data_IF_642928054810
#
_entry.id   IF_642928054810
#
_cell.length_a   1.000
_cell.length_b   1.000
_cell.length_c   1.000
_cell.angle_alpha   90.00
_cell.angle_beta   90.00
_cell.angle_gamma   90.00
#
_symmetry.space_group_name_H-M   'P 1'
#
loop_
_entity.id
_entity.type
_entity.pdbx_description
1 polymer ?
#
# COMPACT_ATOMS: atom_id res chain seq x y z
N UNK A 1 23.92 -29.11 -6.76
CA UNK A 1 22.27 -28.86 -6.50
C UNK A 1 22.50 -27.23 -6.44
N UNK A 2 22.09 -26.25 -6.90
CA UNK A 2 21.79 -24.85 -6.69
C UNK A 2 20.58 -24.82 -5.90
N UNK A 3 20.34 -24.98 -4.75
CA UNK A 3 18.87 -24.28 -4.13
C UNK A 3 19.11 -22.68 -4.40
N UNK A 4 18.05 -22.91 -5.53
CA UNK A 4 17.53 -21.24 -5.54
C UNK A 4 17.58 -20.74 -4.00
N UNK A 5 18.51 -19.74 -4.10
CA UNK A 5 18.16 -19.01 -2.89
C UNK A 5 16.57 -18.31 -3.05
N UNK A 6 16.07 -18.60 -2.35
CA UNK A 6 14.47 -17.22 -2.52
C UNK A 6 15.12 -16.25 -2.32
N UNK A 7 14.91 -15.19 -3.03
CA UNK A 7 14.75 -13.73 -3.07
C UNK A 7 14.04 -13.45 -2.14
N UNK A 8 14.49 -12.71 -0.98
CA UNK A 8 14.11 -12.16 -0.07
C UNK A 8 14.75 -10.71 0.52
N UNK A 9 13.91 -9.68 0.25
CA UNK A 9 14.25 -8.39 0.98
C UNK A 9 13.46 -8.21 2.21
N UNK A 10 14.86 -7.61 2.97
CA UNK A 10 13.67 -7.04 4.46
C UNK A 10 14.48 -5.84 4.55
N UNK A 11 12.98 -5.09 5.35
CA UNK A 11 13.30 -3.78 5.85
C UNK A 11 12.61 -3.34 7.10
N UNK A 12 13.56 -3.11 8.07
CA UNK A 12 12.42 -2.33 9.19
C UNK A 12 12.72 -1.39 9.64
N UNK A 13 11.93 -0.46 9.57
CA UNK A 13 12.26 0.92 9.78
C UNK A 13 11.08 1.15 11.11
N UNK A 14 10.97 2.56 11.74
CA UNK A 14 10.81 2.97 13.17
C UNK A 14 10.33 4.46 12.34
N UNK A 15 8.83 4.77 12.51
CA UNK A 15 8.28 6.05 12.29
C UNK A 15 7.30 6.76 13.02
N UNK A 16 7.62 7.97 13.33
CA UNK A 16 7.12 9.07 14.32
C UNK A 16 5.74 9.19 13.95
N UNK A 17 4.63 8.35 13.83
CA UNK A 17 3.32 8.00 13.59
C UNK A 17 2.54 7.30 14.86
N UNK A 18 1.69 7.01 14.96
CA UNK A 18 1.23 6.20 16.10
C UNK A 18 0.48 5.15 15.20
N UNK A 19 0.41 3.61 15.98
CA UNK A 19 0.26 2.66 15.15
C UNK A 19 -1.19 2.81 14.43
N UNK A 20 -2.19 3.42 15.27
CA UNK A 20 -3.56 3.36 14.65
C UNK A 20 -3.52 4.82 13.41
N UNK A 21 -2.76 5.44 13.64
CA UNK A 21 -2.51 5.90 12.04
C UNK A 21 -1.67 5.77 10.80
N UNK A 22 -0.76 4.52 11.15
CA UNK A 22 0.11 3.47 10.33
C UNK A 22 -1.00 2.44 10.00
N UNK A 23 -2.27 1.96 10.60
CA UNK A 23 -3.12 1.20 10.25
C UNK A 23 -3.94 1.88 9.49
N UNK A 24 -4.94 2.70 9.82
CA UNK A 24 -5.24 3.58 8.78
C UNK A 24 -5.16 3.82 7.83
N UNK A 25 -3.73 4.42 7.57
CA UNK A 25 -2.87 4.50 6.08
C UNK A 25 -2.77 3.53 5.41
N UNK A 26 -2.41 2.73 6.01
CA UNK A 26 -2.15 1.23 5.15
C UNK A 26 -3.74 0.48 4.51
N UNK A 27 -4.64 0.84 5.32
CA UNK A 27 -6.19 0.51 5.00
C UNK A 27 -6.50 1.47 3.57
N UNK A 28 -6.07 2.87 4.06
CA UNK A 28 -6.57 3.56 3.12
C UNK A 28 -5.57 3.54 1.64
N UNK A 29 -4.66 3.19 1.31
CA UNK A 29 -3.55 2.39 0.55
C UNK A 29 -4.69 0.99 -0.22
N UNK A 30 -5.10 0.27 0.97
CA UNK A 30 -5.76 -1.06 0.10
C UNK A 30 -6.99 -0.66 -0.77
N UNK A 31 -7.67 0.02 0.24
CA UNK A 31 -8.70 0.25 -0.63
C UNK A 31 -8.42 1.49 -1.55
N UNK A 32 -8.01 2.03 -1.66
CA UNK A 32 -7.86 3.38 -2.76
C UNK A 32 -7.06 2.80 -4.20
N UNK A 33 -5.76 2.51 -3.70
CA UNK A 33 -4.76 1.47 -4.69
C UNK A 33 -4.25 2.96 -5.20
N UNK A 34 -2.62 2.62 -4.72
CA UNK A 34 -2.00 3.59 -5.94
C UNK A 34 -2.12 3.57 -7.06
N UNK A 35 -1.66 4.94 -7.82
CA UNK A 35 -1.76 4.60 -9.33
C UNK A 35 -0.68 4.38 -10.23
N UNK A 36 0.51 3.75 -9.70
CA UNK A 36 1.49 3.52 -9.94
C UNK A 36 2.03 1.91 -10.45
N UNK A 37 0.97 1.14 -9.38
CA UNK A 37 1.06 -0.05 -9.00
C UNK A 37 0.48 -0.59 -8.18
N UNK A 38 -0.22 -1.59 -8.64
CA UNK A 38 -1.46 -2.74 -7.77
C UNK A 38 -1.39 -3.20 -6.73
N UNK A 39 -1.56 -3.02 -5.53
CA UNK A 39 -1.85 -3.54 -4.45
C UNK A 39 -2.83 -4.99 -4.09
N UNK A 40 -2.98 -6.09 -4.02
CA UNK A 40 -3.77 -7.05 -3.85
C UNK A 40 -3.74 -7.34 -2.63
N UNK A 41 -4.54 -7.01 -1.72
CA UNK A 41 -4.53 -7.94 -0.16
C UNK A 41 -5.37 -9.31 0.17
N UNK A 42 -4.22 -9.95 0.48
CA UNK A 42 -4.56 -11.47 0.51
C UNK A 42 -5.14 -11.81 2.10
N UNK A 43 -4.17 -11.57 2.79
CA UNK A 43 -4.60 -12.07 4.50
C UNK A 43 -4.36 -11.08 5.45
N UNK A 44 -5.64 -10.01 6.02
CA UNK A 44 -4.76 -8.69 6.82
C UNK A 44 -5.60 -9.52 7.82
N UNK A 45 -4.79 -9.04 9.15
CA UNK A 45 -5.17 -9.47 10.43
C UNK A 45 -4.84 -8.47 11.15
N UNK A 46 -6.07 -7.50 11.80
CA UNK A 46 -6.05 -6.42 12.29
C UNK A 46 -5.65 -6.48 14.16
N UNK A 47 -6.25 -7.54 14.21
CA UNK A 47 -5.69 -8.00 15.44
C UNK A 47 -4.24 -8.44 15.85
N UNK A 48 -3.59 -9.00 15.08
CA UNK A 48 -1.82 -8.91 14.96
C UNK A 48 -1.41 -7.84 14.70
N UNK A 49 -2.23 -6.73 13.86
CA UNK A 49 -1.50 -6.26 12.39
C UNK A 49 -0.42 -6.60 11.87
N UNK A 50 -1.18 -7.36 11.30
CA UNK A 50 -0.24 -8.35 9.93
C UNK A 50 -0.85 -8.44 8.76
N UNK A 51 -0.11 -7.98 7.87
CA UNK A 51 -1.05 -7.75 6.36
C UNK A 51 0.20 -8.56 5.69
N UNK A 52 -0.66 -8.98 4.40
CA UNK A 52 -0.22 -10.07 3.59
C UNK A 52 -0.71 -9.68 2.28
N UNK A 53 0.46 -9.28 1.45
CA UNK A 53 -0.01 -8.88 0.10
C UNK A 53 0.36 -8.90 -0.79
N UNK A 54 -0.09 -8.76 -2.49
CA UNK A 54 1.13 -8.81 -3.63
C UNK A 54 1.21 -7.28 -3.49
N UNK A 55 1.92 -6.64 -4.42
CA UNK A 55 2.20 -5.69 -5.13
C UNK A 55 2.70 -5.73 -6.54
N UNK A 56 1.91 -5.11 -7.68
CA UNK A 56 1.79 -5.88 -9.33
C UNK A 56 2.29 -4.56 -9.34
N UNK A 57 3.32 -4.42 -10.65
CA UNK A 57 3.73 -2.91 -11.16
C UNK A 57 4.20 -3.73 -12.80
N UNK A 58 3.56 -3.70 -13.37
CA UNK A 58 3.16 -4.02 -14.60
C UNK A 58 3.35 -5.68 -14.73
N UNK A 59 4.33 -6.48 -15.39
CA UNK A 59 5.31 -8.04 -14.82
C UNK A 59 5.59 -8.16 -13.59
N UNK A 60 5.94 -7.39 -13.05
CA UNK A 60 6.44 -7.38 -11.57
C UNK A 60 5.62 -7.55 -10.54
N UNK A 61 5.84 -8.99 -10.17
CA UNK A 61 5.03 -8.90 -8.74
C UNK A 61 6.03 -9.64 -7.30
N UNK A 62 5.81 -8.78 -6.50
CA UNK A 62 5.89 -9.33 -4.96
C UNK A 62 5.18 -9.52 -3.79
N UNK A 63 5.37 -10.53 -3.43
CA UNK A 63 4.36 -10.83 -1.98
C UNK A 63 5.04 -9.85 -0.78
N UNK A 64 4.55 -9.66 -0.12
CA UNK A 64 4.73 -8.23 0.92
C UNK A 64 3.96 -9.23 2.05
N UNK A 65 5.14 -9.38 3.14
CA UNK A 65 4.69 -9.76 5.26
C UNK A 65 4.95 -8.30 5.57
N UNK A 66 4.14 -7.57 6.30
CA UNK A 66 4.23 -6.82 7.12
C UNK A 66 3.37 -6.80 8.49
N UNK A 67 4.24 -6.28 9.51
CA UNK A 67 3.94 -6.44 10.72
C UNK A 67 4.32 -5.07 11.52
N UNK A 68 3.06 -4.48 11.93
CA UNK A 68 2.87 -3.36 12.60
C UNK A 68 3.40 -3.65 14.06
N UNK A 69 4.89 -2.57 14.75
CA UNK A 69 4.38 -3.12 16.24
C UNK A 69 4.42 -1.38 16.97
N UNK A 70 3.53 -1.66 17.92
CA UNK A 70 3.80 -0.29 18.69
C UNK A 70 5.11 -0.12 19.57
N UNK A 71 5.76 0.96 18.98
CA UNK A 71 6.88 1.59 19.92
C UNK A 71 6.63 2.10 21.12
N UNK A 72 5.67 3.08 21.20
CA UNK A 72 5.04 3.79 22.05
C UNK A 72 3.74 4.80 21.52
N UNK A 73 3.24 5.50 22.53
CA UNK A 73 2.06 6.41 21.50
C UNK A 73 1.95 6.77 20.41
N UNK A 74 3.63 7.55 20.24
CA UNK A 74 3.79 8.38 19.21
C UNK A 74 4.43 7.64 18.23
N UNK A 75 4.74 6.25 18.12
CA UNK A 75 6.00 5.69 17.14
C UNK A 75 5.77 4.41 16.73
N UNK A 76 5.70 3.96 15.88
CA UNK A 76 5.46 2.22 15.10
C UNK A 76 6.49 2.02 14.47
N UNK A 77 6.90 0.50 14.76
CA UNK A 77 7.93 -0.03 14.32
C UNK A 77 7.17 -0.35 12.66
N UNK A 78 7.83 -0.55 11.27
CA UNK A 78 6.89 -1.26 10.88
C UNK A 78 8.40 -2.29 9.73
N UNK A 79 7.78 -3.80 9.78
CA UNK A 79 8.32 -4.69 9.32
C UNK A 79 7.46 -5.74 8.25
N UNK A 80 8.94 -5.54 7.17
CA UNK A 80 8.38 -5.64 6.02
C UNK A 80 9.23 -6.43 5.18
N UNK A 81 9.19 -8.37 4.88
CA UNK A 81 9.58 -8.61 3.97
C UNK A 81 8.64 -8.97 2.60
N UNK A 82 9.79 -9.23 1.80
CA UNK A 82 9.80 -9.09 0.16
C UNK A 82 9.72 -10.45 -0.32
N UNK A 83 9.29 -11.12 -0.98
CA UNK A 83 9.32 -12.00 -1.60
C UNK A 83 8.52 -11.88 -2.81
N UNK A 84 9.58 -13.27 -3.58
CA UNK A 84 8.92 -13.36 -5.03
C UNK A 84 7.57 -14.07 -4.86
N UNK A 85 6.53 -13.61 -5.97
CA UNK A 85 5.25 -13.97 -6.31
C UNK A 85 5.35 -15.79 -6.37
N UNK A 86 4.52 -17.15 -6.23
CA UNK A 86 4.97 -18.50 -7.11
C UNK A 86 5.14 -18.10 -8.37
N UNK A 87 6.02 -18.45 -8.78
CA UNK A 87 6.67 -18.64 -10.55
C UNK A 87 7.26 -17.73 -10.63
N UNK A 88 7.51 -16.06 -10.70
CA UNK A 88 8.02 -15.53 -10.48
C UNK A 88 9.77 -15.42 -10.12
N UNK A 89 10.35 -14.59 -11.08
CA UNK A 89 11.85 -14.41 -10.94
C UNK A 89 12.26 -13.12 -10.67
N UNK A 90 11.95 -12.29 -10.13
CA UNK A 90 12.15 -10.78 -10.10
C UNK A 90 13.50 -10.70 -8.99
N UNK A 91 14.49 -10.42 -9.52
CA UNK A 91 15.63 -10.20 -8.78
C UNK A 91 15.44 -8.88 -7.52
N UNK A 92 16.54 -9.09 -6.35
CA UNK A 92 16.42 -8.47 -5.22
C UNK A 92 16.48 -6.67 -5.71
N UNK A 93 16.76 -6.35 -6.30
CA UNK A 93 16.49 -4.95 -6.98
C UNK A 93 15.08 -4.96 -7.58
N UNK A 94 14.59 -5.86 -7.78
CA UNK A 94 12.95 -5.31 -8.31
C UNK A 94 12.39 -5.39 -7.30
N UNK A 95 12.34 -6.25 -6.35
CA UNK A 95 11.55 -6.53 -5.03
C UNK A 95 11.74 -5.64 -4.23
N UNK A 96 12.82 -4.92 -3.91
CA UNK A 96 13.68 -3.87 -3.25
C UNK A 96 12.92 -2.52 -3.47
N UNK A 97 12.66 -2.39 -5.10
CA UNK A 97 12.21 -1.16 -5.60
C UNK A 97 10.56 -1.18 -5.57
N UNK A 98 9.75 -2.39 -5.74
CA UNK A 98 8.56 -2.47 -5.19
C UNK A 98 8.22 -2.31 -3.87
N UNK A 99 8.97 -2.64 -2.94
CA UNK A 99 9.03 -2.20 -1.41
C UNK A 99 8.99 -0.60 -1.10
N UNK A 100 10.24 -0.67 -1.90
CA UNK A 100 10.63 0.95 -1.81
C UNK A 100 9.29 2.56 -2.24
N UNK A 101 8.65 1.97 -3.41
CA UNK A 101 7.48 2.68 -3.95
C UNK A 101 6.43 2.50 -3.02
N UNK A 102 5.81 1.27 -2.16
CA UNK A 102 4.87 0.63 -1.35
C UNK A 102 5.10 1.75 -0.13
N UNK A 103 6.34 2.02 0.45
CA UNK A 103 6.62 2.80 1.42
C UNK A 103 6.84 4.29 1.58
N UNK A 104 6.69 4.56 0.38
CA UNK A 104 7.27 5.72 0.00
C UNK A 104 5.82 6.41 -0.06
N UNK A 105 4.86 5.60 -0.93
CA UNK A 105 3.54 6.32 -0.95
C UNK A 105 2.94 6.37 0.69
N UNK A 106 3.22 5.21 0.86
CA UNK A 106 2.75 5.09 2.68
C UNK A 106 3.07 5.81 3.24
N UNK A 107 4.22 7.14 2.96
CA UNK A 107 4.93 8.02 3.96
C UNK A 107 4.40 9.40 3.72
N UNK A 108 4.32 9.26 2.21
CA UNK A 108 3.42 10.67 1.68
C UNK A 108 1.92 10.65 2.50
N UNK A 109 1.46 9.21 2.14
CA UNK A 109 -0.51 9.25 2.72
C UNK A 109 -0.17 9.28 4.65
N UNK A 110 0.58 9.37 5.51
CA UNK A 110 0.72 9.52 6.89
C UNK A 110 1.18 11.36 6.62
N UNK A 111 1.92 11.70 6.11
CA UNK A 111 2.10 12.83 5.87
C UNK A 111 0.92 13.59 5.17
N UNK A 112 -0.35 13.42 5.12
CA UNK A 112 -1.34 14.09 4.47
C UNK A 112 -1.33 14.44 2.88
N UNK A 113 -0.35 13.77 2.00
CA UNK A 113 -0.03 13.94 0.38
C UNK A 113 -0.41 12.43 -0.11
N UNK A 114 -2.16 12.46 -0.07
CA UNK A 114 -2.47 11.54 -0.85
C UNK A 114 -2.52 11.35 -2.17
N UNK A 115 -1.93 12.47 -3.14
CA UNK A 115 -1.74 12.72 -4.32
C UNK A 115 -1.32 11.17 -5.35
N UNK A 116 -0.74 10.25 -4.62
CA UNK A 116 -0.20 8.92 -5.47
C UNK A 116 -1.72 7.89 -5.66
N UNK A 117 -2.78 8.64 -4.46
CA UNK A 117 -4.30 7.97 -4.34
C UNK A 117 -4.83 8.04 -5.43
N UNK A 118 -6.18 7.49 -5.99
CA UNK A 118 -6.93 7.83 -7.00
C UNK A 118 -8.03 8.47 -5.99
N UNK A 119 -8.70 9.16 -6.24
CA UNK A 119 -10.28 9.52 -5.04
C UNK A 119 -10.71 8.40 -5.09
N UNK A 120 -11.31 8.56 -3.74
CA UNK A 120 -12.38 7.44 -3.55
C UNK A 120 -13.65 7.71 -4.47
N UNK A 121 -13.71 6.24 -4.78
CA UNK A 121 -14.57 5.94 -5.91
C UNK A 121 -14.12 6.63 -7.27
N UNK A 122 -13.47 6.91 -7.18
CA UNK A 122 -12.60 6.98 -9.08
C UNK A 122 -12.78 5.97 -9.87
N UNK A 123 -13.21 5.70 -10.82
CA UNK A 123 -13.31 4.62 -11.83
C UNK A 123 -12.37 4.37 -12.33
N UNK A 124 -11.10 4.74 -12.55
CA UNK A 124 -9.87 4.15 -12.96
C UNK A 124 -9.27 3.45 -11.90
N UNK A 125 -9.25 3.45 -10.79
CA UNK A 125 -9.06 2.57 -9.87
C UNK A 125 -9.44 1.08 -10.03
N UNK A 126 -10.40 1.07 -10.43
CA UNK A 126 -11.44 0.06 -10.76
C UNK A 126 -11.65 -0.39 -12.13
N UNK A 127 -10.77 0.09 -13.15
CA UNK A 127 -11.44 0.14 -14.88
C UNK A 127 -12.70 -0.09 -14.83
N UNK A 128 -13.80 0.39 -14.39
CA UNK A 128 -15.25 0.88 -14.73
C UNK A 128 -15.15 2.13 -15.47
N UNK A 129 -15.74 2.19 -16.53
CA UNK A 129 -15.97 3.72 -17.03
C UNK A 129 -17.79 3.94 -16.54
N UNK A 130 -18.53 2.73 -16.09
CA UNK A 130 -19.81 2.85 -15.99
C UNK A 130 -20.03 3.88 -14.79
N UNK A 131 -18.90 4.64 -13.99
CA UNK A 131 -19.32 5.27 -12.39
C UNK A 131 -18.65 6.30 -12.81
N UNK A 132 -18.35 7.26 -13.55
CA UNK A 132 -17.69 8.60 -13.84
C UNK A 132 -18.34 9.51 -13.98
N UNK A 133 -19.59 9.25 -13.84
CA UNK A 133 -21.17 10.20 -13.69
C UNK A 133 -21.30 10.31 -12.22
N UNK A 134 -21.65 9.34 -11.37
CA UNK A 134 -21.58 9.48 -10.53
C UNK A 134 -20.53 10.01 -9.51
N UNK A 135 -19.25 9.85 -9.52
CA UNK A 135 -18.00 10.65 -9.11
C UNK A 135 -18.29 12.09 -9.00
N UNK A 136 -18.44 12.08 -10.76
CA UNK A 136 -18.67 13.83 -10.75
C UNK A 136 -19.37 14.60 -10.17
N UNK A 137 -20.72 14.32 -9.53
CA UNK A 137 -21.52 14.47 -8.70
C UNK A 137 -20.79 14.50 -7.66
N UNK A 138 -20.37 13.43 -7.31
CA UNK A 138 -19.60 13.81 -6.07
C UNK A 138 -18.48 14.36 -5.31
N UNK A 139 -17.63 15.14 -6.43
CA UNK A 139 -17.00 16.14 -6.27
C UNK A 139 -17.11 17.57 -6.10
N UNK A 140 -18.60 17.53 -6.92
CA UNK A 140 -19.18 18.74 -6.84
C UNK A 140 -19.88 19.11 -5.39
N UNK A 141 -20.08 17.77 -4.88
CA UNK A 141 -20.82 18.01 -3.45
C UNK A 141 -19.95 18.71 -2.27
N UNK A 142 -18.31 18.07 -2.68
CA UNK A 142 -17.51 18.09 -2.00
C UNK A 142 -17.18 19.52 -2.20
N UNK A 143 -17.18 20.41 -3.35
CA UNK A 143 -16.38 21.81 -3.48
C UNK A 143 -17.72 22.34 -2.81
N UNK A 144 -18.68 22.33 -2.99
CA UNK A 144 -20.02 23.20 -2.71
C UNK A 144 -19.69 22.98 -0.47
N UNK A 145 -19.15 21.91 -0.01
CA UNK A 145 -18.93 21.91 1.39
C UNK A 145 -18.05 22.83 1.76
N UNK A 146 -16.64 22.67 0.99
CA UNK A 146 -15.42 23.76 1.35
C UNK A 146 -15.61 24.93 1.11
N UNK A 147 -16.64 25.26 0.24
CA UNK A 147 -17.22 27.08 0.12
C UNK A 147 -17.48 27.23 0.87
N UNK A 148 -18.09 27.03 2.57
CA UNK A 148 -18.89 26.96 3.70
C UNK A 148 -18.10 27.13 4.16
#
# INVERSE_FOLDING_TARGET
MQQGTLELVSRVITIDFPIEQVKSATKEMFDRKPSTYKIRPEDINDIFNTYHFAIVKGLQCGIVDMTLTKVDDTKTTIDCKVSNAYGATASNSILSGLLNDYLNVLAKVLTGDKSDLPKPGDPTANSGCMVIAAIGLSSLLLMAFTLI
#
